data_IF_457278013306
#
_entry.id   IF_457278013306
#
_cell.length_a   1.000
_cell.length_b   1.000
_cell.length_c   1.000
_cell.angle_alpha   90.00
_cell.angle_beta   90.00
_cell.angle_gamma   90.00
#
_symmetry.space_group_name_H-M   'P 1'
#
loop_
_entity.id
_entity.type
_entity.pdbx_description
1 polymer ?
#
# COMPACT_ATOMS: atom_id res chain seq x y z
N UNK A 1 15.98 -28.30 -25.63
CA UNK A 1 16.42 -27.91 -23.91
C UNK A 1 15.32 -28.13 -22.74
N UNK A 2 15.79 -28.92 -21.65
CA UNK A 2 14.81 -29.08 -21.15
C UNK A 2 14.40 -27.84 -20.20
N UNK A 3 13.21 -27.50 -20.49
CA UNK A 3 12.57 -26.44 -19.97
C UNK A 3 12.19 -26.52 -18.49
N UNK A 4 12.52 -27.36 -17.92
CA UNK A 4 12.82 -27.91 -16.30
C UNK A 4 13.93 -27.04 -15.70
N UNK A 5 15.14 -27.41 -16.49
CA UNK A 5 16.30 -27.13 -15.88
C UNK A 5 16.56 -25.16 -16.20
N UNK A 6 15.81 -25.17 -17.49
CA UNK A 6 15.72 -23.21 -17.84
C UNK A 6 14.97 -22.78 -16.49
N UNK A 7 13.90 -23.36 -16.01
CA UNK A 7 13.37 -22.59 -15.00
C UNK A 7 14.25 -22.47 -14.11
N UNK A 8 14.73 -23.94 -13.10
CA UNK A 8 15.68 -23.96 -12.20
C UNK A 8 16.72 -23.10 -12.34
N UNK A 9 17.24 -22.48 -13.60
CA UNK A 9 18.40 -21.70 -13.75
C UNK A 9 17.63 -20.10 -13.27
N UNK A 10 16.86 -19.59 -14.01
CA UNK A 10 16.33 -18.38 -13.82
C UNK A 10 15.55 -18.26 -12.07
N UNK A 11 15.14 -19.16 -11.37
CA UNK A 11 15.32 -19.22 -9.94
C UNK A 11 16.15 -19.50 -9.50
N UNK A 12 17.68 -19.76 -9.60
CA UNK A 12 18.39 -19.39 -8.41
C UNK A 12 19.21 -17.91 -9.15
N UNK A 13 18.58 -17.73 -10.18
CA UNK A 13 18.93 -16.27 -10.67
C UNK A 13 17.99 -15.03 -9.71
N UNK A 14 16.77 -15.40 -9.39
CA UNK A 14 16.30 -15.12 -8.43
C UNK A 14 16.74 -14.51 -7.05
N UNK A 15 17.14 -15.77 -6.74
CA UNK A 15 17.89 -15.11 -4.92
C UNK A 15 19.06 -14.67 -5.21
N UNK A 16 19.50 -14.14 -5.83
CA UNK A 16 20.76 -13.01 -6.04
C UNK A 16 20.40 -11.82 -5.97
N UNK A 17 19.36 -11.31 -6.32
CA UNK A 17 18.56 -10.18 -6.53
C UNK A 17 17.81 -9.46 -5.58
N UNK A 18 18.47 -8.15 -5.33
CA UNK A 18 17.42 -7.54 -3.83
C UNK A 18 16.58 -6.53 -4.53
N UNK A 19 16.05 -6.15 -5.50
CA UNK A 19 15.40 -5.59 -6.19
C UNK A 19 14.36 -6.61 -6.78
N UNK A 20 12.92 -6.36 -6.02
CA UNK A 20 11.94 -6.77 -5.92
C UNK A 20 11.43 -7.13 -7.56
N UNK A 21 11.51 -5.63 -8.70
CA UNK A 21 10.85 -5.35 -10.17
C UNK A 21 12.36 -7.17 -10.72
N UNK A 22 13.30 -6.84 -10.65
CA UNK A 22 14.28 -7.39 -11.25
C UNK A 22 13.43 -9.30 -10.83
N UNK A 23 13.25 -9.57 -10.24
CA UNK A 23 12.51 -11.04 -9.66
C UNK A 23 11.35 -11.17 -10.26
N UNK A 24 10.68 -10.36 -10.12
CA UNK A 24 9.35 -10.09 -11.13
C UNK A 24 9.22 -10.44 -12.35
N UNK A 25 10.64 -9.65 -13.45
CA UNK A 25 11.10 -10.11 -14.42
C UNK A 25 11.65 -11.34 -15.05
N UNK A 26 12.31 -11.89 -14.41
CA UNK A 26 12.32 -13.06 -14.38
C UNK A 26 11.56 -14.33 -13.94
N UNK A 27 10.74 -13.58 -13.08
CA UNK A 27 9.48 -14.93 -12.59
C UNK A 27 8.40 -15.05 -13.87
N UNK A 28 8.57 -13.55 -14.93
CA UNK A 28 7.70 -13.55 -15.85
C UNK A 28 8.40 -14.03 -17.20
N UNK A 29 9.73 -14.68 -17.09
CA UNK A 29 10.22 -14.90 -18.02
C UNK A 29 10.18 -16.99 -17.63
N UNK A 30 10.28 -17.34 -16.47
CA UNK A 30 9.62 -18.49 -16.21
C UNK A 30 8.37 -19.08 -16.58
N UNK A 31 7.25 -17.94 -16.45
CA UNK A 31 6.17 -18.36 -16.49
C UNK A 31 6.00 -18.54 -18.10
N UNK A 32 6.32 -17.90 -19.01
CA UNK A 32 6.48 -17.69 -20.23
C UNK A 32 7.02 -19.41 -20.58
N UNK A 33 7.88 -19.69 -19.85
CA UNK A 33 8.73 -21.41 -20.25
C UNK A 33 7.91 -22.30 -20.00
N UNK A 34 6.84 -21.98 -18.79
CA UNK A 34 5.88 -22.92 -18.18
C UNK A 34 4.49 -23.09 -19.60
N UNK A 35 4.32 -21.68 -19.37
CA UNK A 35 3.02 -21.32 -19.82
C UNK A 35 3.13 -21.98 -21.73
N UNK A 36 4.58 -22.21 -21.67
CA UNK A 36 4.52 -22.61 -23.35
C UNK A 36 4.80 -24.08 -23.61
N UNK A 37 5.54 -25.11 -22.18
CA UNK A 37 4.95 -26.28 -22.37
C UNK A 37 3.77 -26.68 -21.64
N UNK A 38 2.92 -25.85 -21.64
CA UNK A 38 1.74 -26.17 -20.83
C UNK A 38 1.94 -27.03 -18.90
N UNK A 39 3.14 -26.44 -18.59
CA UNK A 39 2.93 -26.97 -17.24
C UNK A 39 2.24 -26.54 -16.26
N UNK A 40 1.70 -26.87 -15.97
CA UNK A 40 0.58 -26.03 -14.91
C UNK A 40 0.92 -25.98 -13.71
N UNK A 41 1.94 -27.17 -13.07
CA UNK A 41 2.51 -27.06 -12.11
C UNK A 41 3.52 -25.74 -11.73
N UNK A 42 4.05 -25.87 -12.74
CA UNK A 42 5.31 -24.76 -12.73
C UNK A 42 4.72 -23.42 -13.08
N UNK A 43 3.42 -23.27 -13.97
CA UNK A 43 2.79 -21.96 -14.07
C UNK A 43 2.24 -21.06 -12.95
N UNK A 44 2.04 -22.07 -11.75
CA UNK A 44 0.99 -22.34 -11.03
C UNK A 44 2.28 -21.57 -9.50
N UNK A 45 3.20 -22.47 -9.51
CA UNK A 45 4.18 -21.87 -8.41
C UNK A 45 5.22 -20.74 -8.92
N UNK A 46 5.21 -20.77 -10.10
CA UNK A 46 5.81 -19.27 -10.16
C UNK A 46 5.17 -18.02 -10.23
N UNK A 47 3.42 -18.31 -10.60
CA UNK A 47 3.10 -16.96 -10.29
C UNK A 47 2.32 -16.71 -8.88
N UNK A 48 2.44 -17.84 -7.70
CA UNK A 48 2.59 -18.00 -6.66
C UNK A 48 3.94 -17.06 -5.94
N UNK A 49 5.02 -16.97 -6.32
CA UNK A 49 6.46 -16.35 -6.32
C UNK A 49 5.97 -15.16 -6.98
N UNK A 50 5.68 -14.82 -7.97
CA UNK A 50 5.64 -13.25 -8.69
C UNK A 50 4.70 -12.86 -7.64
N UNK A 51 3.74 -13.30 -7.27
CA UNK A 51 2.82 -12.32 -6.32
C UNK A 51 3.87 -11.76 -4.83
N UNK A 52 4.29 -13.14 -4.33
CA UNK A 52 5.21 -12.64 -3.20
C UNK A 52 6.00 -11.74 -3.51
N UNK A 53 6.67 -11.80 -4.11
CA UNK A 53 7.85 -10.48 -5.18
C UNK A 53 7.32 -9.68 -4.88
N UNK A 54 6.02 -9.27 -5.88
CA UNK A 54 5.20 -8.23 -5.54
C UNK A 54 4.88 -7.12 -4.16
N UNK A 55 4.56 -8.16 -3.46
CA UNK A 55 3.94 -7.97 -1.90
C UNK A 55 5.24 -6.61 -1.38
N UNK A 56 6.69 -6.32 -2.50
CA UNK A 56 7.62 -6.20 -1.73
C UNK A 56 7.87 -4.40 -2.81
N UNK A 57 6.76 -4.76 -3.82
CA UNK A 57 6.89 -3.54 -4.62
C UNK A 57 5.68 -2.15 -4.18
N UNK A 58 5.50 -1.24 -4.77
CA UNK A 58 4.61 0.00 -4.15
C UNK A 58 3.31 -0.15 -5.75
N UNK A 59 3.34 -1.63 -6.08
CA UNK A 59 2.26 -1.77 -7.54
C UNK A 59 2.15 -3.18 -7.15
N UNK A 60 0.54 -3.77 -8.10
CA UNK A 60 -0.02 -4.74 -7.88
C UNK A 60 -0.12 -5.41 -9.17
N UNK A 61 0.42 -4.53 -10.31
CA UNK A 61 0.52 -4.91 -11.96
C UNK A 61 0.08 -6.16 -12.19
N UNK A 62 1.30 -7.16 -12.02
CA UNK A 62 1.05 -8.70 -12.43
C UNK A 62 0.79 -9.52 -11.00
N UNK A 63 0.68 -9.15 -10.14
CA UNK A 63 -0.62 -9.98 -9.12
C UNK A 63 -1.73 -10.36 -9.72
N UNK A 64 -2.66 -9.62 -10.23
CA UNK A 64 -3.86 -9.26 -10.53
C UNK A 64 -4.10 -10.25 -11.38
N UNK A 65 -3.19 -9.82 -13.00
CA UNK A 65 -3.45 -10.99 -13.77
C UNK A 65 -3.08 -12.70 -13.33
N UNK A 66 -1.84 -12.63 -12.76
CA UNK A 66 -2.04 -13.74 -11.88
C UNK A 66 -2.44 -14.50 -10.99
N UNK A 67 -2.85 -13.72 -10.41
CA UNK A 67 -4.33 -14.45 -9.20
C UNK A 67 -5.56 -14.91 -9.86
N UNK A 68 -5.89 -14.21 -10.84
CA UNK A 68 -7.18 -14.67 -12.05
C UNK A 68 -6.73 -15.94 -11.96
N UNK A 69 -5.37 -16.16 -13.05
CA UNK A 69 -5.62 -17.34 -13.35
C UNK A 69 -5.63 -18.67 -11.97
N UNK A 70 -4.62 -18.14 -11.43
CA UNK A 70 -4.45 -19.13 -9.94
C UNK A 70 -5.88 -19.48 -9.43
N UNK A 71 -7.13 -18.87 -9.68
CA UNK A 71 -8.00 -18.87 -9.41
C UNK A 71 -8.64 -20.03 -10.21
N UNK A 72 -8.76 -19.31 -11.49
CA UNK A 72 -8.88 -20.36 -13.15
C UNK A 72 -8.78 -22.05 -12.82
N UNK A 73 -6.89 -21.57 -12.47
CA UNK A 73 -6.30 -22.93 -12.30
C UNK A 73 -6.82 -23.93 -11.26
N UNK A 74 -7.28 -23.51 -10.18
CA UNK A 74 -7.77 -24.51 -8.80
C UNK A 74 -8.97 -24.79 -9.15
N UNK A 75 -10.01 -23.57 -9.39
CA UNK A 75 -11.50 -24.07 -10.09
C UNK A 75 -11.46 -25.35 -10.74
N UNK A 76 -10.71 -25.20 -11.98
CA UNK A 76 -10.63 -26.38 -12.94
C UNK A 76 -10.65 -27.61 -12.17
N UNK A 77 -9.06 -27.53 -11.25
CA UNK A 77 -8.37 -28.17 -10.67
C UNK A 77 -8.08 -28.71 -9.82
N UNK A 78 -9.07 -28.57 -8.61
CA UNK A 78 -8.92 -28.40 -7.34
C UNK A 78 -8.07 -28.97 -6.40
N UNK A 79 -7.87 -30.47 -6.49
CA UNK A 79 -7.19 -31.54 -5.88
C UNK A 79 -5.68 -30.84 -6.11
N UNK A 80 -5.32 -30.33 -6.96
CA UNK A 80 -4.07 -30.30 -7.32
C UNK A 80 -3.64 -28.80 -6.97
N UNK A 81 -4.01 -28.18 -6.46
CA UNK A 81 -3.67 -26.83 -5.51
C UNK A 81 -4.30 -26.34 -3.90
N UNK A 82 -3.73 -25.71 -3.13
CA UNK A 82 -4.02 -25.85 -1.83
C UNK A 82 -4.63 -24.67 -1.77
N UNK A 83 -6.28 -24.63 -1.52
CA UNK A 83 -6.97 -23.30 -1.62
C UNK A 83 -6.51 -22.91 -0.80
N UNK A 84 -5.76 -23.13 0.79
CA UNK A 84 -5.35 -22.24 1.73
C UNK A 84 -4.55 -21.80 1.63
N UNK A 85 -3.64 -21.64 0.64
CA UNK A 85 -2.40 -21.09 -0.06
C UNK A 85 -3.15 -20.04 -0.43
N UNK A 86 -3.67 -20.45 -1.57
CA UNK A 86 -4.36 -19.81 -2.32
C UNK A 86 -5.12 -18.37 -1.54
N UNK A 87 -5.90 -18.38 -0.26
CA UNK A 87 -6.38 -17.61 0.64
C UNK A 87 -5.48 -16.71 1.38
N UNK A 88 -4.34 -17.25 1.44
CA UNK A 88 -3.12 -16.22 2.23
C UNK A 88 -2.97 -15.26 0.81
N UNK A 89 -2.62 -15.11 -0.27
CA UNK A 89 -2.38 -14.75 -1.19
C UNK A 89 -3.37 -13.61 -1.80
N UNK A 90 -4.70 -14.48 -1.40
CA UNK A 90 -6.20 -13.67 -1.71
C UNK A 90 -6.59 -12.29 -0.60
N UNK A 91 -5.77 -12.75 0.68
CA UNK A 91 -6.27 -11.88 1.39
C UNK A 91 -5.30 -10.56 1.04
N UNK A 92 -4.10 -10.73 0.81
CA UNK A 92 -3.28 -9.56 0.57
C UNK A 92 -3.92 -8.79 -0.69
N UNK A 93 -4.09 -9.49 -2.23
CA UNK A 93 -4.68 -8.70 -3.14
C UNK A 93 -6.25 -8.40 -2.96
N UNK A 94 -6.96 -8.82 -2.04
CA UNK A 94 -8.20 -7.94 -1.94
C UNK A 94 -8.12 -6.76 -0.66
N UNK A 95 -6.78 -6.96 0.12
CA UNK A 95 -6.45 -5.52 0.91
C UNK A 95 -5.89 -4.53 -0.17
N UNK A 96 -5.13 -4.26 -0.95
CA UNK A 96 -5.12 -3.85 -2.29
C UNK A 96 -6.07 -3.37 -3.46
N UNK A 97 -6.75 -4.01 -3.75
CA UNK A 97 -6.99 -3.94 -5.14
C UNK A 97 -7.86 -2.85 -5.42
N UNK A 98 -8.72 -1.92 -4.31
CA UNK A 98 -9.14 -0.59 -4.02
C UNK A 98 -8.08 0.53 -4.59
N UNK A 99 -7.00 0.36 -4.16
CA UNK A 99 -6.15 1.39 -4.45
C UNK A 99 -5.77 1.47 -6.37
N UNK A 100 -6.12 0.57 -7.29
CA UNK A 100 -6.03 0.48 -8.55
C UNK A 100 -7.16 1.36 -9.05
N UNK A 101 -7.31 2.41 -10.30
CA UNK A 101 -7.93 2.97 -10.76
C UNK A 101 -8.58 2.34 -11.87
N UNK A 102 -8.05 0.87 -12.40
CA UNK A 102 -8.93 0.65 -13.32
C UNK A 102 -9.54 -0.68 -13.08
N UNK A 103 -9.66 -1.01 -12.00
CA UNK A 103 -10.64 -1.75 -11.42
C UNK A 103 -11.72 -0.81 -10.78
N UNK A 104 -12.89 -1.09 -11.35
CA UNK A 104 -14.28 -0.68 -11.26
C UNK A 104 -15.10 -0.72 -9.74
N UNK A 105 -15.43 0.04 -8.51
CA UNK A 105 -16.38 -0.52 -7.53
C UNK A 105 -16.88 -1.78 -7.98
N UNK A 106 -17.51 -2.16 -8.56
CA UNK A 106 -18.52 -3.45 -8.93
C UNK A 106 -17.23 -4.98 -8.48
N UNK A 107 -16.18 -4.51 -9.98
CA UNK A 107 -15.86 -5.34 -9.43
C UNK A 107 -14.60 -5.59 -8.18
N UNK A 108 -14.11 -4.97 -7.73
CA UNK A 108 -14.16 -4.43 -6.23
C UNK A 108 -15.16 -5.48 -5.11
N UNK A 109 -16.31 -5.01 -5.32
CA UNK A 109 -16.83 -5.65 -4.52
C UNK A 109 -17.24 -7.36 -4.59
N UNK A 110 -17.34 -7.38 -6.40
CA UNK A 110 -17.22 -9.03 -6.86
C UNK A 110 -16.33 -9.47 -6.30
N UNK A 111 -14.82 -8.79 -6.44
CA UNK A 111 -13.67 -9.49 -5.52
C UNK A 111 -13.77 -9.89 -3.91
N UNK A 112 -14.10 -9.19 -3.07
CA UNK A 112 -14.36 -9.02 -1.62
C UNK A 112 -15.37 -10.39 -1.38
N UNK A 113 -16.38 -10.08 -2.44
CA UNK A 113 -17.37 -11.26 -2.23
C UNK A 113 -17.14 -12.62 -2.60
N UNK A 114 -15.95 -12.70 -3.41
CA UNK A 114 -15.88 -13.82 -3.69
C UNK A 114 -14.91 -14.51 -2.58
N UNK A 115 -13.99 -13.81 -2.30
CA UNK A 115 -12.94 -13.98 -0.98
C UNK A 115 -13.45 -14.43 0.20
N UNK A 116 -14.74 -13.76 0.36
CA UNK A 116 -15.73 -14.14 1.46
C UNK A 116 -16.31 -15.69 1.26
N UNK A 117 -16.65 -16.07 0.21
CA UNK A 117 -17.36 -17.53 0.04
C UNK A 117 -16.04 -18.34 -0.02
N UNK A 118 -15.11 -18.26 -0.81
CA UNK A 118 -13.97 -18.71 -0.10
C UNK A 118 -13.39 -19.10 1.24
N UNK A 119 -13.67 -17.99 2.24
CA UNK A 119 -13.12 -17.94 3.30
C UNK A 119 -14.80 -18.95 4.33
N UNK A 120 -15.89 -19.07 3.79
CA UNK A 120 -16.96 -19.97 4.25
C UNK A 120 -16.57 -21.11 4.17
N UNK A 121 -16.18 -21.44 2.66
CA UNK A 121 -16.12 -22.55 2.77
C UNK A 121 -15.34 -23.62 2.76
N UNK A 122 -13.90 -22.65 3.50
CA UNK A 122 -12.98 -23.09 4.07
C UNK A 122 -12.78 -23.20 6.04
N UNK A 123 -14.07 -23.04 5.77
CA UNK A 123 -14.70 -23.23 7.84
C UNK A 123 -13.88 -21.81 8.18
N UNK A 124 -13.51 -21.01 7.64
CA UNK A 124 -12.76 -19.78 7.99
C UNK A 124 -14.14 -19.23 8.30
N UNK A 125 -14.30 -17.52 9.23
CA UNK A 125 -14.69 -16.74 9.63
C UNK A 125 -15.01 -15.62 9.23
N UNK A 126 -15.92 -14.81 8.78
CA UNK A 126 -16.30 -13.55 8.13
C UNK A 126 -14.71 -12.38 8.30
N UNK A 127 -14.27 -12.58 9.88
CA UNK A 127 -13.44 -11.68 10.10
C UNK A 127 -12.80 -10.81 9.36
N UNK A 128 -11.64 -11.67 8.80
CA UNK A 128 -10.48 -10.95 7.64
C UNK A 128 -11.50 -10.14 6.83
N UNK A 129 -12.73 -11.09 6.04
CA UNK A 129 -13.48 -10.26 4.88
C UNK A 129 -13.73 -8.67 5.68
N UNK A 130 -14.40 -8.35 6.87
CA UNK A 130 -14.46 -7.51 7.75
C UNK A 130 -13.42 -6.45 7.67
N UNK A 131 -12.23 -6.68 8.03
CA UNK A 131 -10.93 -6.39 8.02
C UNK A 131 -10.54 -4.94 6.68
N UNK A 132 -11.11 -6.20 5.58
CA UNK A 132 -10.77 -5.50 4.32
C UNK A 132 -12.24 -4.59 3.96
N UNK A 133 -13.12 -4.64 4.55
CA UNK A 133 -13.81 -3.66 4.57
C UNK A 133 -14.13 -2.40 5.01
N UNK A 134 -12.98 -2.59 6.34
CA UNK A 134 -12.75 -1.61 7.34
C UNK A 134 -11.99 -1.01 6.17
N UNK A 135 -11.05 -1.57 5.91
CA UNK A 135 -9.81 -0.29 5.56
C UNK A 135 -10.26 -0.02 3.40
N UNK A 136 -11.26 -0.58 3.19
CA UNK A 136 -11.99 0.21 2.03
C UNK A 136 -12.82 1.53 2.21
N UNK A 137 -13.66 1.21 3.50
CA UNK A 137 -14.32 2.76 4.19
C UNK A 137 -13.66 3.15 4.56
N UNK A 138 -12.18 3.30 5.51
CA UNK A 138 -11.06 4.37 5.56
C UNK A 138 -10.72 4.65 4.21
N UNK A 139 -10.71 3.83 3.45
CA UNK A 139 -9.76 4.37 1.97
C UNK A 139 -11.16 5.25 1.60
N UNK A 140 -12.09 5.49 1.74
CA UNK A 140 -13.36 6.13 0.94
C UNK A 140 -14.02 7.24 1.93
N UNK A 141 -13.23 7.59 2.98
CA UNK A 141 -13.54 8.39 4.27
C UNK A 141 -15.01 8.03 5.14
N UNK A 142 -15.26 6.89 4.54
CA UNK A 142 -17.03 6.22 5.12
C UNK A 142 -16.88 5.84 6.77
N UNK A 143 -16.41 7.07 7.96
CA UNK A 143 -16.58 6.74 8.85
C UNK A 143 -17.81 5.98 9.82
N UNK A 144 -18.66 6.13 9.12
CA UNK A 144 -20.14 5.28 9.78
C UNK A 144 -19.76 3.57 9.54
N UNK A 145 -19.52 3.52 7.82
CA UNK A 145 -19.50 2.36 7.69
C UNK A 145 -18.17 1.47 7.83
N UNK A 146 -17.05 2.50 8.44
CA UNK A 146 -15.66 1.70 9.00
C UNK A 146 -15.89 1.07 10.59
N UNK A 147 -16.94 2.24 11.32
CA UNK A 147 -17.32 1.60 12.47
C UNK A 147 -18.34 0.19 12.60
N UNK A 148 -19.16 0.63 11.56
CA UNK A 148 -20.01 -1.13 11.43
C UNK A 148 -19.52 -2.15 11.04
N UNK A 149 -18.65 -2.31 10.53
CA UNK A 149 -17.97 -3.31 9.64
C UNK A 149 -16.47 -3.46 10.79
N UNK A 150 -16.30 -2.71 11.90
CA UNK A 150 -15.21 -3.13 12.96
C UNK A 150 -16.85 -3.98 13.96
N UNK A 151 -17.92 -3.42 14.31
CA UNK A 151 -18.40 -3.94 14.76
C UNK A 151 -18.92 -5.35 14.82
N UNK A 152 -19.16 -5.32 13.46
CA UNK A 152 -19.19 -6.81 12.80
C UNK A 152 -18.23 -7.92 13.22
N UNK A 153 -16.99 -6.96 12.56
CA UNK A 153 -15.46 -8.09 13.17
C UNK A 153 -15.13 -9.08 14.15
N UNK A 154 -15.57 -7.68 15.04
CA UNK A 154 -15.33 -8.10 16.71
C UNK A 154 -16.59 -9.07 17.14
N UNK A 155 -17.56 -9.17 16.56
CA UNK A 155 -18.51 -10.15 15.98
C UNK A 155 -18.29 -11.85 15.83
N UNK A 156 -17.36 -11.76 15.21
CA UNK A 156 -16.78 -12.95 14.72
C UNK A 156 -15.26 -13.63 15.05
N UNK A 157 -15.25 -14.73 15.27
CA UNK A 157 -14.15 -15.39 16.71
C UNK A 157 -13.18 -15.18 15.73
N UNK A 158 -11.76 -15.42 16.09
CA UNK A 158 -10.48 -15.39 15.77
C UNK A 158 -10.53 -16.95 15.03
N UNK A 159 -9.82 -16.79 14.27
CA UNK A 159 -9.20 -17.69 13.46
C UNK A 159 -8.07 -18.01 12.92
N UNK A 160 -7.28 -19.04 11.82
CA UNK A 160 -5.81 -18.95 11.39
C UNK A 160 -5.76 -18.08 10.09
N UNK A 161 -6.84 -17.32 9.86
CA UNK A 161 -6.70 -16.02 8.80
C UNK A 161 -6.48 -14.65 9.57
N UNK A 162 -6.99 -14.87 10.54
CA UNK A 162 -6.86 -13.37 11.55
C UNK A 162 -6.14 -13.07 12.01
N UNK A 163 -5.29 -11.85 12.36
CA UNK A 163 -4.43 -11.03 12.29
C UNK A 163 -4.50 -10.06 13.34
N UNK A 164 -3.78 -10.18 14.72
CA UNK A 164 -4.05 -9.52 16.15
C UNK A 164 -3.66 -8.18 15.57
N UNK A 165 -2.25 -8.19 14.50
CA UNK A 165 -1.85 -7.17 14.20
C UNK A 165 -2.84 -6.32 13.20
N UNK A 166 -3.26 -7.02 12.55
CA UNK A 166 -4.56 -6.28 11.69
C UNK A 166 -5.07 -5.79 11.87
N UNK A 167 -5.81 -6.57 12.98
CA UNK A 167 -7.43 -6.05 13.77
C UNK A 167 -7.60 -4.67 14.68
N UNK A 168 -5.69 -5.03 15.30
CA UNK A 168 -5.60 -3.47 16.50
C UNK A 168 -5.36 -2.47 15.17
N UNK A 169 -4.70 -2.69 13.87
CA UNK A 169 -4.43 -1.43 13.32
C UNK A 169 -5.40 -0.50 13.00
N UNK A 170 -6.37 -1.57 12.41
CA UNK A 170 -7.92 -1.26 11.95
C UNK A 170 -8.68 -0.68 12.57
N UNK A 171 -8.85 -1.25 13.74
CA UNK A 171 -9.51 -0.39 15.06
C UNK A 171 -8.81 1.09 15.09
N UNK A 172 -7.81 1.30 15.47
CA UNK A 172 -6.78 2.15 15.55
C UNK A 172 -7.15 3.83 14.36
N UNK A 173 -7.14 2.87 12.83
CA UNK A 173 -6.67 3.75 12.15
C UNK A 173 -9.08 4.48 12.05
N UNK A 174 -9.71 3.58 12.63
CA UNK A 174 -11.02 3.88 12.70
C UNK A 174 -11.27 4.70 14.04
N UNK A 175 -10.59 4.71 14.87
CA UNK A 175 -10.81 5.45 16.73
C UNK A 175 -10.26 7.06 15.47
N UNK A 176 -8.69 6.77 15.08
CA UNK A 176 -8.43 8.36 14.53
C UNK A 176 -9.47 8.89 13.64
N UNK A 177 -9.99 8.09 12.37
CA UNK A 177 -10.85 8.59 12.06
C UNK A 177 -11.97 9.45 12.61
N UNK A 178 -12.21 9.02 13.65
CA UNK A 178 -13.50 9.19 14.53
C UNK A 178 -13.40 10.51 14.87
N UNK A 179 -12.14 10.83 15.01
CA UNK A 179 -11.52 11.43 15.53
C UNK A 179 -11.55 11.28 17.72
N UNK A 180 -11.62 9.95 17.75
CA UNK A 180 -11.50 9.33 19.21
C UNK A 180 -9.68 9.00 19.54
N UNK A 181 -8.85 9.63 19.75
CA UNK A 181 -7.39 9.77 19.58
C UNK A 181 -7.05 9.59 21.41
N UNK A 182 -8.23 9.29 22.22
CA UNK A 182 -7.46 8.61 23.95
C UNK A 182 -7.85 7.39 23.60
N UNK A 183 -8.53 6.33 22.75
CA UNK A 183 -8.81 5.30 22.45
C UNK A 183 -7.70 4.66 21.43
N UNK A 184 -7.60 5.43 20.23
CA UNK A 184 -6.56 5.31 19.32
C UNK A 184 -5.25 5.51 19.92
N UNK A 185 -4.48 5.73 20.53
CA UNK A 185 -3.34 6.18 21.55
C UNK A 185 -3.37 5.20 22.74
N UNK A 186 -4.51 4.46 23.10
CA UNK A 186 -4.09 3.23 24.41
C UNK A 186 -3.92 2.19 23.16
N UNK A 187 -5.01 2.33 22.35
CA UNK A 187 -4.06 0.59 21.49
C UNK A 187 -3.06 1.19 20.16
N UNK A 188 -2.56 2.04 20.23
CA UNK A 188 -1.47 2.32 20.29
C UNK A 188 0.11 2.11 21.12
N UNK A 189 -0.88 2.21 22.15
CA UNK A 189 0.56 1.91 23.30
C UNK A 189 0.09 0.33 23.33
N UNK A 190 -0.98 -0.56 23.72
CA UNK A 190 -0.57 -1.65 23.83
C UNK A 190 -0.20 -2.60 21.93
N UNK A 191 -0.23 -2.01 21.14
CA UNK A 191 0.62 -2.67 19.95
C UNK A 191 1.81 -1.93 19.81
N UNK A 192 2.39 -1.41 20.58
CA UNK A 192 3.14 -0.84 20.44
C UNK A 192 4.08 -1.52 21.24
N UNK A 193 3.62 -2.36 22.82
CA UNK A 193 3.97 -3.31 23.67
C UNK A 193 4.53 -4.80 23.22
N UNK A 194 3.30 -4.92 22.40
CA UNK A 194 3.23 -6.81 21.75
C UNK A 194 3.53 -6.69 20.61
N UNK A 195 4.09 -5.69 19.60
CA UNK A 195 4.67 -6.03 18.04
C UNK A 195 6.17 -6.87 18.18
N UNK A 196 6.83 -6.92 18.67
CA UNK A 196 8.14 -7.87 18.68
C UNK A 196 7.40 -9.22 18.95
N UNK A 197 6.39 -9.66 19.79
CA UNK A 197 5.69 -11.03 19.78
C UNK A 197 5.07 -11.57 17.97
N UNK A 198 4.55 -10.56 17.48
CA UNK A 198 3.76 -10.65 16.72
C UNK A 198 5.04 -10.16 15.13
N UNK A 199 6.13 -9.92 15.28
CA UNK A 199 6.87 -9.63 14.84
C UNK A 199 6.63 -8.50 13.98
N UNK A 200 6.01 -7.72 14.15
CA UNK A 200 5.66 -6.14 14.02
C UNK A 200 6.65 -4.96 14.00
N UNK A 201 6.37 -3.62 13.67
CA UNK A 201 7.39 -2.71 14.11
C UNK A 201 6.46 -1.34 13.71
N UNK A 202 7.08 -0.21 14.40
CA UNK A 202 5.96 0.35 14.99
C UNK A 202 5.32 1.59 13.17
N UNK A 203 5.93 0.82 12.37
CA UNK A 203 5.56 2.15 11.38
C UNK A 203 4.16 2.87 10.64
N UNK A 204 3.42 1.12 10.65
CA UNK A 204 2.19 1.30 10.45
C UNK A 204 1.28 2.15 11.43
N UNK A 205 1.40 2.29 12.70
CA UNK A 205 0.38 3.20 13.91
C UNK A 205 1.35 4.56 13.84
N UNK A 206 2.34 4.47 13.79
CA UNK A 206 3.16 5.89 14.38
C UNK A 206 2.70 6.78 12.67
N UNK A 207 3.23 5.94 11.77
CA UNK A 207 2.62 6.64 10.40
C UNK A 207 1.44 7.90 9.99
N UNK A 208 0.43 6.68 10.95
CA UNK A 208 -1.18 7.03 10.41
C UNK A 208 -1.30 8.16 12.07
N UNK A 209 -0.81 7.88 12.61
CA UNK A 209 -0.84 9.24 14.04
C UNK A 209 0.40 10.46 13.62
N UNK A 210 0.63 10.04 13.04
CA UNK A 210 2.08 11.51 12.68
C UNK A 210 1.09 12.14 11.60
N UNK A 211 0.64 11.45 10.74
CA UNK A 211 -0.50 12.30 9.81
C UNK A 211 -1.83 12.63 10.16
N UNK A 212 -2.66 12.11 10.97
CA UNK A 212 -3.73 12.62 11.77
C UNK A 212 -3.65 13.84 12.95
N UNK A 213 -3.13 13.48 13.75
CA UNK A 213 -2.10 14.43 15.31
C UNK A 213 -0.85 15.46 14.81
N UNK A 214 0.05 15.50 13.81
CA UNK A 214 0.94 16.24 13.70
C UNK A 214 0.47 16.85 11.68
N UNK A 215 -0.28 16.58 11.03
CA UNK A 215 -0.42 16.63 9.15
C UNK A 215 -1.87 17.88 9.39
N UNK A 216 -2.97 16.86 10.39
CA UNK A 216 -3.99 17.67 10.18
C UNK A 216 -4.40 18.33 11.27
N UNK A 217 -3.90 18.17 12.34
CA UNK A 217 -4.51 19.14 13.92
C UNK A 217 -2.92 19.79 14.49
N UNK A 218 -1.96 19.81 13.67
CA UNK A 218 -1.03 20.17 14.29
C UNK A 218 -0.76 20.02 15.91
N UNK A 219 -0.99 18.83 16.66
CA UNK A 219 -0.27 18.33 18.06
C UNK A 219 0.82 18.37 18.86
N UNK A 220 1.59 19.53 19.54
CA UNK A 220 3.30 18.94 19.61
C UNK A 220 3.62 17.37 20.06
N UNK A 221 2.79 17.26 21.03
CA UNK A 221 3.27 15.75 21.28
C UNK A 221 3.58 14.62 20.29
N UNK A 222 3.22 14.87 18.69
CA UNK A 222 3.84 13.82 17.66
C UNK A 222 4.98 13.97 17.53
N UNK A 223 5.86 15.35 18.27
CA UNK A 223 7.55 15.12 17.89
C UNK A 223 8.30 14.05 18.11
N UNK A 224 7.05 13.56 19.70
CA UNK A 224 8.73 12.25 19.76
C UNK A 224 8.32 10.97 19.10
N UNK A 225 6.98 11.02 19.18
CA UNK A 225 6.19 9.98 17.90
C UNK A 225 7.37 9.64 16.49
N UNK A 226 7.32 11.40 15.47
CA UNK A 226 8.25 11.29 15.09
C UNK A 226 9.25 10.94 14.79
N UNK A 227 10.02 11.58 15.74
CA UNK A 227 11.85 11.32 16.09
C UNK A 227 11.83 9.61 16.47
N UNK A 228 11.17 9.34 17.17
CA UNK A 228 10.94 7.83 17.31
C UNK A 228 10.79 7.04 16.21
N UNK A 229 10.22 7.18 14.90
CA UNK A 229 9.58 6.88 13.86
C UNK A 229 11.02 6.75 12.52
N UNK A 230 11.37 8.08 12.66
CA UNK A 230 12.33 8.63 11.63
C UNK A 230 13.53 7.81 12.31
N UNK A 231 14.01 7.46 13.21
CA UNK A 231 15.34 6.51 13.84
C UNK A 231 14.83 5.22 13.51
N UNK A 232 13.99 4.83 14.36
CA UNK A 232 13.58 3.11 13.24
C UNK A 232 13.50 3.05 12.01
N UNK A 233 12.62 3.90 11.06
CA UNK A 233 12.95 4.22 9.60
C UNK A 233 14.03 4.05 9.23
N UNK A 234 15.23 4.43 9.99
CA UNK A 234 16.15 5.30 8.99
C UNK A 234 17.17 3.80 9.70
N UNK A 235 16.67 2.91 10.46
CA UNK A 235 17.54 1.30 10.58
C UNK A 235 16.95 0.50 9.56
N UNK A 236 15.69 0.19 9.25
CA UNK A 236 15.28 -0.39 8.27
C UNK A 236 15.34 -0.78 6.70
N UNK A 237 15.46 -1.99 6.68
CA UNK A 237 15.65 -2.32 4.83
C UNK A 237 14.57 -1.43 4.44
N UNK A 238 14.89 -0.84 3.02
CA UNK A 238 14.57 -0.04 2.42
C UNK A 238 13.49 -1.07 0.84
N UNK A 239 12.43 -0.77 0.91
CA UNK A 239 11.59 -1.16 0.01
C UNK A 239 10.37 -0.46 -0.71
N UNK A 240 9.98 -0.54 -1.73
CA UNK A 240 8.77 0.40 -2.57
C UNK A 240 7.80 0.25 -2.01
N UNK A 241 7.33 -0.75 -1.51
CA UNK A 241 5.93 -0.67 -0.67
C UNK A 241 5.41 0.03 0.36
N UNK A 242 6.67 0.73 1.24
CA UNK A 242 7.01 1.44 2.24
C UNK A 242 6.70 3.47 1.39
N UNK A 243 6.41 3.39 0.37
CA UNK A 243 5.94 3.96 -0.31
C UNK A 243 4.72 5.37 0.78
N UNK A 244 3.70 4.33 0.88
CA UNK A 244 2.44 4.96 1.74
C UNK A 244 2.49 5.32 2.78
N UNK A 245 3.49 4.55 3.98
CA UNK A 245 3.89 5.20 5.15
C UNK A 245 4.82 6.15 5.34
N UNK A 246 5.33 6.53 4.37
CA UNK A 246 6.31 7.68 3.92
C UNK A 246 5.46 8.79 3.62
N UNK A 247 4.91 8.77 2.86
CA UNK A 247 3.67 9.88 2.26
C UNK A 247 2.65 10.30 3.69
N UNK A 248 2.50 8.98 4.04
CA UNK A 248 1.77 9.48 5.44
C UNK A 248 3.03 10.58 6.80
N UNK A 249 3.92 10.71 6.73
CA UNK A 249 5.40 11.25 7.35
C UNK A 249 5.57 12.51 6.67
N UNK A 250 5.86 12.32 5.63
CA UNK A 250 6.01 13.65 4.21
C UNK A 250 4.47 14.76 4.72
N UNK A 251 3.45 14.36 4.65
CA UNK A 251 2.54 15.33 5.36
C UNK A 251 2.67 16.13 6.32
N UNK A 252 3.35 15.26 7.29
CA UNK A 252 3.96 16.47 8.77
C UNK A 252 5.09 17.06 8.34
N UNK A 253 6.36 16.45 7.56
CA UNK A 253 7.58 16.97 7.42
C UNK A 253 7.94 18.09 6.34
N UNK A 254 6.94 17.62 5.41
CA UNK A 254 6.92 19.50 4.54
C UNK A 254 6.43 20.41 4.98
N UNK A 255 5.61 20.34 6.68
CA UNK A 255 5.23 21.39 7.02
C UNK A 255 6.12 21.83 8.34
N UNK A 256 6.40 20.93 8.81
CA UNK A 256 7.63 21.13 10.42
C UNK A 256 8.56 20.75 10.33
N UNK A 257 9.07 20.25 9.60
CA UNK A 257 10.25 19.66 9.52
C UNK A 257 10.99 19.49 7.91
N UNK A 258 11.12 20.68 7.56
CA UNK A 258 11.18 21.26 5.86
C UNK A 258 12.75 20.17 5.51
N UNK A 259 13.68 20.41 5.98
CA UNK A 259 15.55 20.42 5.74
C UNK A 259 14.96 18.58 6.03
N UNK A 260 14.49 17.68 6.60
CA UNK A 260 14.18 16.49 6.51
C UNK A 260 13.38 15.71 5.54
N UNK A 261 12.22 16.55 5.35
CA UNK A 261 10.87 16.33 4.20
C UNK A 261 12.06 16.35 2.69
N UNK A 262 13.05 17.18 2.53
CA UNK A 262 13.80 17.42 1.28
C UNK A 262 14.70 16.10 1.12
N UNK A 263 15.27 15.57 2.33
CA UNK A 263 15.77 14.15 2.35
C UNK A 263 15.59 13.35 1.94
N UNK A 264 13.93 13.17 2.33
CA UNK A 264 13.14 12.18 2.15
C UNK A 264 12.54 12.42 0.58
N UNK A 265 12.13 13.30 0.70
CA UNK A 265 11.69 13.54 -1.06
C UNK A 265 12.73 13.27 -1.93
N UNK A 266 13.57 13.43 -2.07
CA UNK A 266 14.86 13.24 -3.22
C UNK A 266 15.19 11.91 -3.06
N UNK A 267 15.28 11.30 -1.53
CA UNK A 267 15.31 9.98 -1.55
C UNK A 267 14.74 8.74 -2.51
N UNK A 268 13.45 9.54 -1.67
CA UNK A 268 11.87 8.00 -2.48
C UNK A 268 11.35 8.47 -3.56
N UNK A 269 11.43 10.02 -3.92
CA UNK A 269 10.23 10.72 -5.25
C UNK A 269 10.56 9.51 -6.31
N UNK A 270 11.85 8.40 -6.60
CA UNK A 270 11.66 8.01 -7.75
C UNK A 270 10.67 6.46 -7.55
N UNK A 271 9.98 6.43 -6.13
CA UNK A 271 9.37 5.32 -5.68
C UNK A 271 8.26 5.55 -6.57
N UNK A 272 7.33 6.60 -6.36
CA UNK A 272 6.31 6.43 -7.47
C UNK A 272 5.66 6.37 -8.67
N UNK A 273 7.50 6.34 -9.25
CA UNK A 273 7.47 6.24 -10.68
C UNK A 273 6.39 4.55 -11.17
N UNK A 274 5.24 4.66 -11.15
CA UNK A 274 4.50 3.37 -11.32
C UNK A 274 4.23 2.81 -9.83
N UNK A 275 3.81 3.27 -9.21
CA UNK A 275 3.02 3.25 -7.84
C UNK A 275 1.30 2.82 -8.16
N UNK A 276 0.56 2.45 -7.46
CA UNK A 276 -1.09 2.43 -7.15
C UNK A 276 -1.32 3.94 -7.02
N UNK A 277 -2.49 4.14 -7.73
CA UNK A 277 -3.19 5.40 -7.86
C UNK A 277 -3.24 6.03 -6.58
N UNK A 278 -3.16 5.09 -5.41
CA UNK A 278 -4.06 5.71 -4.03
C UNK A 278 -2.77 6.33 -3.33
N UNK A 279 -1.27 5.40 -3.39
CA UNK A 279 -0.03 6.12 -3.06
C UNK A 279 0.41 6.89 -4.22
N UNK A 280 0.33 7.69 -5.18
CA UNK A 280 0.17 7.97 -6.40
C UNK A 280 0.02 9.51 -5.35
N UNK A 281 -1.18 8.91 -5.59
CA UNK A 281 -2.33 10.42 -4.90
C UNK A 281 -1.63 11.12 -3.61
N UNK A 282 -1.71 10.15 -1.93
CA UNK A 282 -1.30 10.29 -1.10
C UNK A 282 0.08 11.16 -1.15
N UNK A 283 1.31 10.60 -1.81
CA UNK A 283 2.55 10.85 -2.21
C UNK A 283 2.50 12.26 -2.82
N UNK A 284 2.02 12.69 -3.74
CA UNK A 284 1.76 14.22 -4.72
C UNK A 284 0.77 14.85 -3.34
N UNK A 285 0.15 14.62 -2.69
CA UNK A 285 -0.54 15.39 -2.08
C UNK A 285 0.63 15.97 -1.01
N UNK A 286 1.48 15.06 0.26
CA UNK A 286 1.99 15.21 1.08
C UNK A 286 3.28 16.22 0.59
N UNK A 287 3.52 16.28 -0.49
CA UNK A 287 4.51 17.04 -1.23
C UNK A 287 4.62 18.28 -1.60
N UNK A 288 3.23 18.68 -1.46
CA UNK A 288 2.62 20.11 -1.82
C UNK A 288 3.17 21.61 -0.95
N UNK A 289 2.92 21.07 0.38
CA UNK A 289 3.58 21.99 1.22
C UNK A 289 5.53 22.23 0.90
N UNK A 290 6.27 21.53 0.65
CA UNK A 290 7.44 21.18 0.84
C UNK A 290 7.85 22.13 -0.65
N UNK A 291 6.91 22.23 -1.39
CA UNK A 291 7.31 22.82 -2.61
C UNK A 291 6.97 24.24 -3.24
N UNK A 292 5.57 24.37 -2.08
CA UNK A 292 5.06 25.75 -2.28
C UNK A 292 6.00 26.61 -2.59
N UNK A 293 6.89 27.15 -1.58
CA UNK A 293 7.53 28.28 -1.53
C UNK A 293 8.69 28.93 -2.60
N UNK A 294 8.59 27.98 -3.87
CA UNK A 294 8.71 28.06 -4.92
C UNK A 294 10.67 27.87 -4.77
N UNK A 295 11.00 29.21 -6.12
CA UNK A 295 12.71 28.83 -6.43
C UNK A 295 12.88 27.96 -6.97
N UNK A 296 14.27 27.42 -6.58
CA UNK A 296 15.03 26.46 -7.50
C UNK A 296 15.88 25.63 -6.58
N UNK A 297 15.77 24.61 -7.09
CA UNK A 297 16.69 23.15 -6.22
C UNK A 297 17.74 22.58 -6.72
N UNK A 298 18.67 22.09 -6.49
CA UNK A 298 19.59 21.01 -7.15
C UNK A 298 19.17 19.58 -6.20
N UNK A 299 18.57 18.72 -7.54
CA UNK A 299 18.13 17.47 -6.91
C UNK A 299 19.12 16.63 -7.69
N UNK A 300 19.81 15.60 -6.79
CA UNK A 300 20.66 14.78 -7.43
C UNK A 300 20.74 13.59 -7.98
N UNK A 301 19.31 13.82 -7.42
CA UNK A 301 18.58 11.48 -7.80
C UNK A 301 17.26 11.49 -8.20
N UNK A 302 17.09 12.64 -8.92
CA UNK A 302 15.75 11.87 -10.07
C UNK A 302 16.23 11.08 -11.15
N UNK A 303 14.88 10.44 -11.55
CA UNK A 303 15.27 9.39 -12.06
C UNK A 303 15.21 10.29 -13.47
N UNK A 304 15.84 9.54 -14.91
CA UNK A 304 15.17 10.04 -15.99
C UNK A 304 14.06 9.49 -16.48
N UNK A 305 13.29 8.81 -15.85
CA UNK A 305 11.64 8.32 -16.36
C UNK A 305 10.60 9.46 -15.14
N UNK A 306 11.40 10.34 -14.26
CA UNK A 306 10.50 11.46 -13.76
C UNK A 306 10.17 12.61 -15.30
N UNK A 307 8.81 12.41 -15.07
CA UNK A 307 8.04 13.77 -16.42
C UNK A 307 8.81 14.85 -16.08
N UNK A 308 9.73 15.68 -15.10
CA UNK A 308 9.95 16.87 -14.95
C UNK A 308 11.50 16.62 -14.60
N UNK A 309 12.15 15.55 -15.19
CA UNK A 309 13.51 15.74 -15.05
C UNK A 309 14.60 16.17 -15.96
N UNK A 310 15.60 16.79 -15.82
CA UNK A 310 16.39 17.57 -16.02
C UNK A 310 17.69 17.83 -16.08
N UNK A 311 18.48 17.45 -16.50
CA UNK A 311 20.04 16.72 -16.79
C UNK A 311 20.96 17.45 -15.93
N UNK A 312 20.81 19.04 -16.17
CA UNK A 312 21.28 19.80 -15.37
C UNK A 312 21.44 20.12 -13.65
N UNK A 313 19.95 19.21 -13.12
CA UNK A 313 20.00 18.60 -12.05
C UNK A 313 19.20 20.11 -11.11
N UNK A 314 18.86 21.09 -11.91
CA UNK A 314 18.29 22.24 -11.07
C UNK A 314 16.83 22.60 -11.72
N UNK A 315 15.87 22.60 -10.56
CA UNK A 315 14.49 22.34 -11.18
C UNK A 315 13.97 23.72 -10.20
N UNK A 316 13.15 24.30 -11.08
CA UNK A 316 12.52 25.04 -10.58
C UNK A 316 11.09 24.17 -9.81
N UNK A 317 11.22 24.72 -8.40
CA UNK A 317 9.90 24.07 -7.46
C UNK A 317 8.61 24.54 -8.11
N UNK A 318 8.74 25.67 -8.89
CA UNK A 318 6.96 25.96 -9.16
C UNK A 318 6.49 24.90 -10.20
N UNK A 319 7.82 24.55 -11.20
CA UNK A 319 7.38 23.33 -12.73
C UNK A 319 6.78 22.29 -11.29
N UNK A 320 8.19 21.82 -10.15
CA UNK A 320 7.33 20.35 -9.82
C UNK A 320 6.25 20.15 -8.81
N UNK A 321 5.95 21.51 -8.24
CA UNK A 321 4.39 22.04 -7.68
C UNK A 321 3.45 21.78 -8.30
N UNK A 322 3.60 22.68 -9.62
CA UNK A 322 2.33 21.85 -10.56
C UNK A 322 2.07 20.59 -11.24
N UNK A 323 3.19 19.98 -11.01
CA UNK A 323 3.01 18.70 -11.89
C UNK A 323 2.42 17.63 -10.40
N UNK A 324 2.98 17.79 -9.38
CA UNK A 324 2.26 17.01 -8.43
C UNK A 324 0.77 17.39 -7.99
N UNK A 325 0.53 18.85 -8.01
CA UNK A 325 -0.97 19.39 -8.31
C UNK A 325 -2.19 18.68 -9.15
N UNK A 326 -1.30 18.75 -9.73
CA UNK A 326 -2.34 18.44 -11.19
C UNK A 326 -2.78 16.88 -11.22
N UNK A 327 -1.26 16.05 -10.47
CA UNK A 327 -1.30 14.52 -10.47
C UNK A 327 -2.39 14.16 -9.03
N UNK A 328 -2.32 14.92 -8.07
CA UNK A 328 -3.14 14.67 -7.12
C UNK A 328 -4.92 15.30 -7.78
N UNK A 329 -4.49 16.31 -8.09
CA UNK A 329 -6.24 16.75 -8.57
C UNK A 329 -6.37 15.70 -9.88
N UNK A 330 -5.89 15.06 -10.42
CA UNK A 330 -6.42 14.37 -11.54
C UNK A 330 -6.71 12.81 -10.81
N UNK A 331 -6.35 12.01 -10.19
CA UNK A 331 -6.15 11.36 -9.02
C UNK A 331 -7.71 11.18 -8.07
N UNK A 332 -7.32 12.40 -7.76
CA UNK A 332 -9.13 13.27 -6.62
C UNK A 332 -10.21 12.81 -7.78
N UNK A 333 -10.24 13.57 -8.80
CA UNK A 333 -11.46 13.16 -9.73
C UNK A 333 -11.59 11.74 -10.01
N UNK A 334 -10.71 11.28 -10.68
CA UNK A 334 -11.16 9.90 -11.08
C UNK A 334 -11.51 8.59 -9.67
N UNK A 335 -10.91 9.23 -8.57
CA UNK A 335 -11.31 8.21 -7.05
C UNK A 335 -13.13 8.49 -6.74
N UNK A 336 -13.25 10.00 -6.82
CA UNK A 336 -14.34 10.16 -6.35
C UNK A 336 -15.74 9.42 -7.13
N UNK A 337 -15.07 9.78 -8.74
CA UNK A 337 -15.98 9.18 -9.54
C UNK A 337 -16.28 8.22 -9.24
N UNK A 338 -15.05 6.70 -9.30
CA UNK A 338 -14.90 5.50 -9.00
C UNK A 338 -15.93 4.95 -7.95
N UNK A 339 -15.80 5.80 -6.84
CA UNK A 339 -16.12 5.88 -5.60
C UNK A 339 -17.55 6.40 -4.85
N UNK A 340 -17.91 6.82 -6.23
CA UNK A 340 -19.00 7.74 -6.02
C UNK A 340 -19.19 8.57 -4.51
N UNK A 341 -18.45 9.18 -4.32
CA UNK A 341 -17.72 10.22 -3.39
C UNK A 341 -17.47 11.36 -3.53
N UNK A 342 -16.49 12.32 -2.52
CA UNK A 342 -15.89 13.41 -2.49
C UNK A 342 -14.59 13.20 -2.00
N UNK A 343 -14.44 12.41 -1.28
CA UNK A 343 -12.98 12.48 -0.18
C UNK A 343 -11.89 12.46 -1.10
N UNK A 344 -11.64 11.93 -1.79
CA UNK A 344 -10.04 12.45 -2.16
C UNK A 344 -9.94 14.37 -2.56
N UNK A 345 -10.97 15.28 -3.38
CA UNK A 345 -11.18 16.12 -3.45
C UNK A 345 -11.43 16.91 -2.03
N UNK A 346 -11.96 16.50 -1.22
CA UNK A 346 -11.84 17.06 -0.15
C UNK A 346 -10.69 17.20 0.87
N UNK A 347 -10.31 15.79 0.86
CA UNK A 347 -8.83 16.05 0.87
C UNK A 347 -7.55 16.93 0.40
N UNK A 348 -7.81 16.94 -0.98
CA UNK A 348 -7.04 17.86 -1.58
C UNK A 348 -7.36 19.74 -1.15
N UNK A 349 -8.10 19.55 -1.16
CA UNK A 349 -8.97 20.97 -0.90
C UNK A 349 -8.63 21.49 0.48
N UNK A 350 -8.57 20.05 1.74
CA UNK A 350 -7.64 20.72 2.87
C UNK A 350 -6.80 21.00 3.09
N UNK A 351 -5.51 20.21 1.93
CA UNK A 351 -4.30 20.28 2.13
C UNK A 351 -3.98 22.08 1.44
N UNK A 352 -4.56 21.98 0.11
CA UNK A 352 -5.01 23.69 -0.02
C UNK A 352 -5.10 24.95 0.26
N UNK A 353 -5.99 24.77 1.87
CA UNK A 353 -6.46 24.99 2.59
C UNK A 353 -5.56 25.23 3.34
N UNK A 354 -4.87 24.93 3.98
CA UNK A 354 -3.91 25.12 5.22
C UNK A 354 -2.39 25.01 4.16
N UNK A 355 -2.36 25.53 3.32
CA UNK A 355 -1.26 25.94 2.38
C UNK A 355 -1.73 27.67 2.27
N UNK A 356 -2.76 28.25 2.50
CA UNK A 356 -2.70 29.90 2.32
C UNK A 356 -2.53 30.68 3.28
#
# INVERSE_FOLDING_TARGET
>A
MNYNLEIQKLLLETDKLTNPDDRIAVFKEAIKLADANRDVEWAYELRMDLIRAEQYTNHSRESIPAFAWILDAHDNHPDMFSELDILYEYKWLAGVIFNNLDVSLQQIDNILDDFRQRLLRNNFTSREYFNIRINQSLFKGEKMLAREYLDLRDMEPTDNMSSWAADLITTIYVEMLEGDFENALKNITEFVTYRSEHGMNIIHVYSGLIYYLGGKTYDPQIEAYFDEMDKEFSGMKKYPFQLYELSLMMYYMARHRKDRAWVYFEQFVNWEIGAEDSIRFDFALSVLPLLKDGGTRNMDFISVHQPYFKEDKLYNLDDVYQYYLQTAADLAQRFDERNKNKHFSEQLNEQLQQLI
#
